data_IF_117249474027
#
_entry.id   IF_117249474027
#
_cell.length_a   1.000
_cell.length_b   1.000
_cell.length_c   1.000
_cell.angle_alpha   90.00
_cell.angle_beta   90.00
_cell.angle_gamma   90.00
#
_symmetry.space_group_name_H-M   'P 1'
#
loop_
_entity.id
_entity.type
_entity.pdbx_description
1 polymer ?
#
# COMPACT_ATOMS: atom_id res chain seq x y z
N UNK A 1 -92.00 14.73 -16.62
CA UNK A 1 -90.77 15.37 -16.05
C UNK A 1 -90.11 14.29 -15.78
N UNK A 2 -88.69 15.10 -15.70
CA UNK A 2 -87.29 14.46 -15.79
C UNK A 2 -86.96 13.61 -14.12
N UNK A 3 -86.64 12.67 -14.19
CA UNK A 3 -85.52 12.63 -13.33
C UNK A 3 -84.35 11.21 -13.21
N UNK A 4 -83.14 11.40 -13.82
CA UNK A 4 -81.33 11.05 -13.30
C UNK A 4 -81.70 9.36 -12.66
N UNK A 5 -80.71 8.69 -13.45
CA UNK A 5 -79.60 8.00 -12.84
C UNK A 5 -79.20 7.13 -13.46
N UNK A 6 -77.50 7.17 -14.08
CA UNK A 6 -77.16 5.72 -14.18
C UNK A 6 -75.69 5.50 -13.05
N UNK A 7 -74.73 4.76 -13.43
CA UNK A 7 -74.41 4.02 -14.15
C UNK A 7 -74.09 2.46 -13.25
N UNK A 8 -75.07 1.24 -13.91
CA UNK A 8 -74.32 -0.25 -12.68
C UNK A 8 -73.02 -0.34 -13.13
N UNK A 9 -72.54 -0.20 -12.93
CA UNK A 9 -70.89 -1.06 -13.46
C UNK A 9 -70.87 -2.58 -12.81
N UNK A 10 -70.89 -3.85 -13.39
CA UNK A 10 -71.00 -4.76 -12.80
C UNK A 10 -70.07 -5.38 -11.63
N UNK A 11 -70.71 -6.23 -10.81
CA UNK A 11 -70.30 -6.51 -9.44
C UNK A 11 -69.25 -7.90 -9.75
N UNK A 12 -69.14 -8.81 -10.81
CA UNK A 12 -68.62 -9.67 -11.33
C UNK A 12 -67.23 -9.54 -11.59
N UNK A 13 -66.78 -8.26 -11.82
CA UNK A 13 -65.63 -8.07 -12.88
C UNK A 13 -64.48 -7.65 -11.04
N UNK A 14 -65.00 -7.12 -10.06
CA UNK A 14 -64.17 -6.42 -9.15
C UNK A 14 -63.86 -7.43 -8.07
N UNK A 15 -64.88 -9.20 -8.08
CA UNK A 15 -64.43 -10.20 -7.39
C UNK A 15 -63.11 -10.68 -8.08
N UNK A 16 -62.90 -11.44 -8.97
CA UNK A 16 -62.10 -11.55 -10.08
C UNK A 16 -60.38 -11.16 -9.96
N UNK A 17 -60.42 -9.92 -9.68
CA UNK A 17 -59.37 -8.88 -9.62
C UNK A 17 -58.87 -9.10 -8.45
N UNK A 18 -59.92 -9.16 -7.32
CA UNK A 18 -59.79 -9.39 -5.85
C UNK A 18 -59.00 -10.16 -5.81
N UNK A 19 -59.48 -11.56 -6.04
CA UNK A 19 -58.87 -12.89 -6.07
C UNK A 19 -57.61 -12.94 -6.10
N UNK A 20 -56.84 -12.46 -7.46
CA UNK A 20 -55.87 -12.36 -8.31
C UNK A 20 -54.63 -11.29 -7.47
N UNK A 21 -54.89 -10.28 -7.13
CA UNK A 21 -54.37 -9.18 -6.56
C UNK A 21 -54.34 -10.13 -5.23
N UNK A 22 -54.89 -10.96 -4.22
CA UNK A 22 -54.74 -11.55 -3.33
C UNK A 22 -53.92 -12.78 -3.18
N UNK A 23 -53.79 -13.17 -4.62
CA UNK A 23 -53.00 -14.59 -4.74
C UNK A 23 -51.75 -13.98 -5.39
N UNK A 24 -51.63 -12.74 -5.45
CA UNK A 24 -50.33 -12.31 -6.04
C UNK A 24 -49.80 -11.50 -5.05
N UNK A 25 -50.19 -11.28 -3.91
CA UNK A 25 -49.95 -10.55 -2.12
C UNK A 25 -49.76 -11.52 -1.20
N UNK A 26 -50.10 -12.85 -1.58
CA UNK A 26 -49.78 -14.62 -0.86
C UNK A 26 -48.77 -14.79 -1.62
N UNK A 27 -48.83 -14.70 -2.95
CA UNK A 27 -47.15 -15.31 -3.54
C UNK A 27 -46.09 -14.39 -3.40
N UNK A 28 -46.50 -12.93 -3.86
CA UNK A 28 -45.39 -11.88 -3.19
C UNK A 28 -45.05 -11.46 -1.81
N UNK A 29 -45.71 -12.45 -0.56
CA UNK A 29 -45.57 -12.45 0.84
C UNK A 29 -44.66 -13.82 0.95
N UNK A 30 -44.65 -15.09 0.45
CA UNK A 30 -44.37 -16.19 -0.02
C UNK A 30 -42.63 -15.87 -0.44
N UNK A 31 -42.59 -14.87 -1.08
CA UNK A 31 -41.30 -14.43 -1.68
C UNK A 31 -40.64 -13.80 -1.07
N UNK A 32 -41.33 -12.71 0.06
CA UNK A 32 -40.99 -12.13 0.55
C UNK A 32 -40.07 -12.06 2.23
N UNK A 33 -39.45 -13.44 1.73
CA UNK A 33 -38.49 -13.28 3.60
C UNK A 33 -37.38 -14.58 2.97
N UNK A 34 -36.77 -14.00 1.53
CA UNK A 34 -35.23 -14.78 1.91
C UNK A 34 -34.46 -13.43 2.52
N UNK A 35 -34.17 -13.55 3.68
CA UNK A 35 -32.67 -12.92 4.22
C UNK A 35 -31.97 -13.41 3.55
N UNK A 36 -31.10 -12.96 2.72
CA UNK A 36 -29.79 -13.15 2.18
C UNK A 36 -28.68 -13.33 3.24
N UNK A 37 -28.77 -14.62 3.24
CA UNK A 37 -27.49 -15.53 4.55
C UNK A 37 -26.42 -14.32 4.13
N UNK A 38 -25.82 -13.67 4.40
CA UNK A 38 -24.75 -13.13 3.56
C UNK A 38 -23.37 -13.80 3.48
N UNK A 39 -23.75 -14.69 4.37
CA UNK A 39 -22.36 -15.85 4.49
C UNK A 39 -22.25 -16.35 3.37
N UNK A 40 -20.63 -16.58 3.55
CA UNK A 40 -19.78 -16.66 2.01
C UNK A 40 -19.55 -18.39 2.18
N UNK A 41 -20.16 -18.70 0.89
CA UNK A 41 -20.33 -20.45 0.77
C UNK A 41 -19.44 -21.02 1.24
N UNK A 42 -18.14 -20.68 1.14
CA UNK A 42 -16.96 -22.02 2.16
C UNK A 42 -17.05 -21.88 3.16
N UNK A 43 -17.54 -20.84 4.19
CA UNK A 43 -17.84 -20.32 5.43
C UNK A 43 -18.48 -20.80 6.68
N UNK A 44 -18.92 -21.08 7.44
CA UNK A 44 -19.90 -21.07 8.74
C UNK A 44 -20.21 -20.08 9.34
N UNK A 45 -21.47 -19.64 9.34
CA UNK A 45 -21.49 -18.37 10.21
C UNK A 45 -22.68 -18.46 11.25
N UNK A 46 -22.11 -18.42 12.27
CA UNK A 46 -23.34 -18.64 13.57
C UNK A 46 -23.59 -17.36 14.19
N UNK A 47 -25.02 -17.09 14.11
CA UNK A 47 -25.48 -16.03 15.26
C UNK A 47 -25.72 -17.13 16.52
N UNK A 48 -25.13 -15.82 17.22
CA UNK A 48 -25.24 -16.33 18.74
C UNK A 48 -25.99 -14.55 19.39
N UNK A 49 -27.48 -14.97 19.75
CA UNK A 49 -28.15 -13.87 20.43
C UNK A 49 -27.50 -12.41 19.70
N UNK A 50 -27.37 -12.54 18.12
CA UNK A 50 -27.35 -11.07 17.58
C UNK A 50 -25.63 -10.81 17.30
N UNK A 51 -25.04 -12.12 18.18
CA UNK A 51 -23.63 -11.47 17.42
C UNK A 51 -23.15 -12.25 16.48
N UNK A 52 -22.82 -12.12 15.34
CA UNK A 52 -22.18 -13.37 14.25
C UNK A 52 -20.84 -13.72 14.60
N UNK A 53 -20.53 -14.86 14.61
CA UNK A 53 -19.13 -15.79 14.67
C UNK A 53 -19.20 -16.10 12.48
N UNK A 54 -17.95 -15.73 11.99
CA UNK A 54 -17.67 -16.40 10.81
C UNK A 54 -16.66 -16.99 10.99
N UNK A 55 -16.99 -18.11 10.56
CA UNK A 55 -15.66 -19.78 10.82
C UNK A 55 -15.35 -19.90 9.52
N UNK A 56 -13.91 -19.61 8.95
CA UNK A 56 -13.74 -19.77 7.66
C UNK A 56 -12.16 -20.42 7.95
N UNK A 57 -12.31 -21.49 8.57
CA UNK A 57 -10.42 -22.13 8.85
C UNK A 57 -10.87 -23.08 8.02
N UNK A 58 -8.88 -23.15 7.37
CA UNK A 58 -9.01 -24.73 6.64
C UNK A 58 -9.84 -24.35 5.11
N UNK A 59 -10.46 -23.26 4.34
CA UNK A 59 -10.84 -23.06 3.58
C UNK A 59 -10.56 -23.07 2.29
N UNK A 60 -9.65 -23.20 1.96
CA UNK A 60 -8.03 -22.47 1.19
C UNK A 60 -8.22 -21.51 0.27
N UNK A 61 -8.54 -20.72 1.21
CA UNK A 61 -8.87 -19.01 0.72
C UNK A 61 -7.80 -18.52 0.29
N UNK A 62 -7.84 -17.94 -0.59
CA UNK A 62 -6.57 -16.59 -1.72
C UNK A 62 -6.84 -15.94 -1.02
N UNK A 63 -7.40 -15.19 -0.59
CA UNK A 63 -8.22 -13.43 -0.29
C UNK A 63 -9.73 -13.76 0.63
N UNK A 64 -9.22 -12.67 1.23
CA UNK A 64 -10.43 -12.82 1.80
C UNK A 64 -11.62 -12.05 1.70
N UNK A 65 -13.05 -12.93 2.03
CA UNK A 65 -14.04 -13.07 0.96
C UNK A 65 -14.94 -11.71 1.07
N UNK A 66 -14.73 -11.21 -0.05
CA UNK A 66 -15.96 -9.89 -0.08
C UNK A 66 -17.76 -10.00 0.72
N UNK A 67 -18.02 -10.61 0.79
CA UNK A 67 -19.02 -11.28 1.08
C UNK A 67 -19.44 -11.24 2.53
N UNK A 68 -19.13 -10.73 3.32
CA UNK A 68 -18.99 -10.86 5.25
C UNK A 68 -20.18 -10.01 5.49
N UNK A 69 -20.65 -10.53 6.99
CA UNK A 69 -21.56 -10.20 7.17
C UNK A 69 -21.49 -9.10 7.82
N UNK A 70 -22.34 -7.68 8.05
CA UNK A 70 -21.81 -6.48 8.74
C UNK A 70 -22.41 -6.44 10.70
N UNK A 71 -22.59 -7.25 10.56
CA UNK A 71 -22.81 -7.94 12.12
C UNK A 71 -21.70 -8.85 12.70
N UNK A 72 -20.40 -9.15 12.01
CA UNK A 72 -19.89 -10.05 12.45
C UNK A 72 -18.94 -9.40 13.54
N UNK A 73 -18.61 -10.40 14.64
CA UNK A 73 -17.89 -9.78 15.83
C UNK A 73 -16.80 -10.72 15.81
N UNK A 74 -16.64 -11.95 15.26
CA UNK A 74 -16.02 -12.57 15.11
C UNK A 74 -15.36 -13.47 14.09
N UNK A 75 -14.29 -13.06 13.02
CA UNK A 75 -13.61 -13.66 11.60
C UNK A 75 -12.88 -13.97 12.34
N UNK A 76 -12.74 -15.50 11.66
CA UNK A 76 -11.48 -16.99 12.20
C UNK A 76 -11.82 -17.33 10.51
N UNK A 77 -10.11 -16.65 9.90
CA UNK A 77 -9.67 -17.18 8.80
C UNK A 77 -7.99 -17.46 8.99
N UNK A 78 -8.29 -18.51 9.81
CA UNK A 78 -6.94 -19.06 10.22
C UNK A 78 -6.58 -19.97 9.09
N UNK A 79 -5.44 -20.73 8.32
CA UNK A 79 -5.43 -22.17 8.00
C UNK A 79 -5.62 -21.88 6.51
N UNK A 80 -5.63 -20.55 6.33
CA UNK A 80 -5.67 -20.40 4.24
C UNK A 80 -4.84 -20.08 3.57
N UNK A 81 -4.76 -19.77 2.46
CA UNK A 81 -3.33 -19.04 1.60
C UNK A 81 -3.89 -17.93 1.09
N UNK A 82 -4.25 -16.64 2.39
CA UNK A 82 -3.66 -15.79 1.87
C UNK A 82 -2.58 -14.60 1.96
N UNK A 83 -2.69 -14.20 1.26
CA UNK A 83 -0.99 -13.30 0.51
C UNK A 83 -0.99 -12.10 0.69
N UNK A 84 -2.27 -11.28 0.78
CA UNK A 84 -2.04 -10.02 0.91
C UNK A 84 -3.30 -9.17 1.55
N UNK A 85 -3.47 -8.31 2.67
CA UNK A 85 -4.37 -7.84 2.55
C UNK A 85 -4.89 -6.53 2.39
N UNK A 86 -5.73 -6.15 1.35
CA UNK A 86 -6.11 -5.24 0.68
C UNK A 86 -6.19 -3.83 2.12
N UNK A 87 -6.35 -2.56 1.38
CA UNK A 87 -6.73 -1.55 1.84
C UNK A 87 -8.09 -1.68 2.16
N UNK A 88 -8.87 -1.29 3.16
CA UNK A 88 -10.14 -1.81 3.45
C UNK A 88 -11.18 -2.91 3.56
N UNK A 89 -10.28 -3.78 3.46
CA UNK A 89 -10.63 -5.23 3.55
C UNK A 89 -12.27 -5.24 4.80
N UNK A 90 -12.10 -4.94 5.78
CA UNK A 90 -12.55 -4.92 6.86
C UNK A 90 -13.50 -3.68 7.08
N UNK A 91 -13.92 -3.05 5.58
CA UNK A 91 -14.50 -1.21 6.07
C UNK A 91 -15.68 -1.74 6.70
N UNK A 92 -16.76 -2.52 6.21
CA UNK A 92 -17.93 -2.53 6.39
C UNK A 92 -18.05 -3.75 7.74
N UNK A 93 -17.15 -3.78 8.77
CA UNK A 93 -17.28 -4.66 9.62
C UNK A 93 -17.03 -4.09 11.25
N UNK A 94 -17.84 -2.64 11.27
CA UNK A 94 -17.67 -2.06 12.34
C UNK A 94 -17.76 -2.68 13.83
N UNK A 95 -18.13 -3.89 14.19
CA UNK A 95 -18.39 -4.52 15.53
C UNK A 95 -17.31 -5.34 15.50
N UNK A 96 -16.46 -5.77 14.91
CA UNK A 96 -15.46 -6.76 14.42
C UNK A 96 -14.39 -6.37 15.73
N UNK A 97 -14.03 -7.31 16.59
CA UNK A 97 -13.33 -7.40 17.97
C UNK A 97 -12.23 -8.27 17.97
N UNK A 98 -12.59 -9.70 16.92
CA UNK A 98 -11.83 -10.21 17.11
C UNK A 98 -11.64 -11.12 15.70
N UNK A 99 -9.90 -10.78 15.01
CA UNK A 99 -10.12 -11.00 13.74
C UNK A 99 -8.51 -11.97 13.99
N UNK A 100 -8.40 -13.24 14.06
CA UNK A 100 -7.74 -14.32 13.32
C UNK A 100 -7.66 -14.89 11.63
N UNK A 101 -6.19 -14.33 11.56
CA UNK A 101 -5.35 -14.67 10.47
C UNK A 101 -4.36 -15.36 10.36
N UNK A 102 -4.07 -16.16 11.52
CA UNK A 102 -2.82 -16.94 11.68
C UNK A 102 -2.56 -18.18 10.91
N UNK A 103 -1.54 -18.32 10.44
CA UNK A 103 -1.29 -19.66 9.58
C UNK A 103 -2.22 -19.27 8.09
N UNK A 104 -1.25 -18.16 7.85
CA UNK A 104 -1.78 -18.03 6.16
C UNK A 104 -0.44 -17.40 5.19
N UNK A 105 -0.44 -17.56 4.28
CA UNK A 105 0.78 -17.05 3.56
C UNK A 105 1.04 -15.28 3.39
N UNK A 106 0.70 -14.10 4.18
CA UNK A 106 0.50 -12.95 3.99
C UNK A 106 1.73 -12.35 3.96
N UNK A 107 2.18 -11.79 3.40
CA UNK A 107 3.23 -10.98 2.53
C UNK A 107 2.97 -9.72 3.05
N UNK A 108 2.19 -8.72 2.87
CA UNK A 108 2.36 -7.69 2.51
C UNK A 108 0.79 -6.92 3.13
N UNK A 109 0.62 -6.08 4.02
CA UNK A 109 -0.65 -5.43 4.45
C UNK A 109 -0.79 -3.91 3.61
N UNK A 110 -1.55 -3.61 3.42
CA UNK A 110 -1.99 -2.00 3.42
C UNK A 110 -2.21 -1.22 4.31
N UNK A 111 -1.43 0.24 3.89
CA UNK A 111 -1.59 0.96 4.86
C UNK A 111 -3.08 1.32 5.69
N UNK A 112 -4.12 1.12 4.72
CA UNK A 112 -5.03 1.40 5.22
C UNK A 112 -6.13 0.13 5.62
N UNK A 113 -5.62 -1.12 5.55
CA UNK A 113 -6.22 -2.59 5.92
C UNK A 113 -6.88 -2.75 7.05
N UNK A 114 -6.89 -1.98 8.13
CA UNK A 114 -7.54 -2.24 9.59
C UNK A 114 -8.10 -0.61 9.75
N UNK A 115 -8.22 0.37 8.88
CA UNK A 115 -8.85 1.12 8.73
C UNK A 115 -10.63 1.41 9.39
N UNK A 116 -11.51 0.32 8.83
CA UNK A 116 -12.54 0.37 9.46
C UNK A 116 -13.25 -0.23 10.31
N UNK A 117 -11.92 -0.91 11.18
CA UNK A 117 -12.01 -2.08 12.61
C UNK A 117 -11.00 -0.97 13.66
N UNK A 118 -10.54 0.00 13.06
CA UNK A 118 -9.37 0.61 14.41
C UNK A 118 -9.80 0.51 15.68
N UNK A 119 -11.34 1.35 15.44
CA UNK A 119 -11.99 1.49 17.09
C UNK A 119 -12.27 0.13 17.99
N UNK A 120 -12.46 -0.83 17.19
CA UNK A 120 -13.86 -2.15 17.85
C UNK A 120 -12.69 -3.09 17.83
N UNK A 121 -11.80 -3.32 16.96
CA UNK A 121 -11.00 -4.66 17.38
C UNK A 121 -9.97 -4.93 18.44
N UNK A 122 -10.35 -5.55 18.89
CA UNK A 122 -9.71 -5.93 20.49
C UNK A 122 -8.70 -6.88 20.25
N UNK A 123 -8.63 -8.26 19.67
CA UNK A 123 -7.37 -8.79 18.86
C UNK A 123 -7.58 -9.12 17.52
N UNK A 124 -6.35 -9.19 17.52
CA UNK A 124 -5.73 -9.06 16.13
C UNK A 124 -4.35 -9.89 15.76
N UNK A 125 -4.64 -11.36 15.52
CA UNK A 125 -3.16 -12.23 15.02
C UNK A 125 -2.90 -12.69 13.99
N UNK A 126 -2.05 -12.07 13.48
CA UNK A 126 -1.23 -12.43 12.29
C UNK A 126 0.12 -13.02 12.55
N UNK A 127 -0.17 -14.41 13.26
CA UNK A 127 1.22 -15.04 13.33
C UNK A 127 1.11 -16.59 12.42
N UNK A 128 2.57 -16.78 12.54
CA UNK A 128 2.84 -17.61 11.48
C UNK A 128 2.48 -17.52 9.82
N UNK A 129 3.11 -16.26 9.67
CA UNK A 129 2.57 -15.82 8.31
C UNK A 129 4.09 -15.08 7.54
N UNK A 130 3.75 -14.96 6.02
CA UNK A 130 5.40 -14.16 5.99
C UNK A 130 5.57 -12.74 5.77
N UNK A 131 5.25 -12.57 6.80
CA UNK A 131 5.14 -10.74 6.87
C UNK A 131 6.89 -10.30 7.17
N UNK A 132 7.47 -9.17 6.19
CA UNK A 132 8.82 -9.02 7.24
C UNK A 132 8.91 -7.64 7.48
N UNK A 133 8.07 -7.13 7.08
CA UNK A 133 7.65 -5.39 8.06
C UNK A 133 6.03 -5.27 8.00
N UNK A 134 5.78 -4.32 8.67
CA UNK A 134 4.49 -3.48 8.26
C UNK A 134 4.22 -2.37 8.43
N UNK A 135 3.27 -1.31 7.31
CA UNK A 135 3.50 -0.36 7.27
C UNK A 135 2.93 0.57 8.48
N UNK A 136 3.46 1.42 9.44
CA UNK A 136 3.27 2.34 10.69
C UNK A 136 1.40 2.25 10.44
N UNK A 137 1.05 3.75 9.24
CA UNK A 137 -0.33 3.87 9.01
C UNK A 137 -1.42 2.67 9.35
N UNK A 138 -1.05 1.54 8.93
CA UNK A 138 -1.91 0.43 8.99
C UNK A 138 -2.47 0.14 10.54
N UNK A 139 -1.55 0.35 11.29
CA UNK A 139 -1.58 -0.22 13.15
C UNK A 139 -1.47 1.16 13.82
N UNK A 140 -1.45 2.10 13.38
CA UNK A 140 -0.65 3.62 14.13
C UNK A 140 -2.15 3.91 15.14
N UNK A 141 -3.67 3.05 14.22
CA UNK A 141 -4.99 3.42 15.04
C UNK A 141 -5.20 2.42 15.85
N UNK A 142 -5.12 1.20 15.63
CA UNK A 142 -5.20 -0.06 16.89
C UNK A 142 -4.86 0.15 18.18
N UNK A 143 -5.45 -0.48 18.79
CA UNK A 143 -5.60 -0.43 20.43
C UNK A 143 -5.85 -1.90 20.19
N UNK A 144 -6.24 -2.35 19.32
CA UNK A 144 -6.28 -4.22 19.81
C UNK A 144 -4.47 -4.92 20.17
N UNK A 145 -4.56 -5.96 21.00
CA UNK A 145 -3.40 -6.83 20.92
C UNK A 145 -3.34 -7.46 20.10
N UNK A 146 -2.22 -7.00 19.81
CA UNK A 146 -0.96 -8.10 18.49
C UNK A 146 -0.69 -9.19 18.82
N UNK A 147 -1.03 -10.39 18.01
CA UNK A 147 0.24 -11.14 17.73
C UNK A 147 1.11 -10.90 16.24
N UNK A 148 2.29 -11.33 16.31
CA UNK A 148 2.93 -11.16 15.06
C UNK A 148 4.38 -12.33 15.22
N UNK A 149 3.98 -13.18 16.28
CA UNK A 149 4.99 -14.41 16.39
C UNK A 149 4.77 -14.91 15.03
N UNK A 150 6.65 -15.60 14.97
CA UNK A 150 6.92 -16.59 14.08
C UNK A 150 5.88 -15.74 12.34
N UNK A 151 6.83 -15.02 12.19
CA UNK A 151 6.95 -13.68 10.98
C UNK A 151 8.40 -13.93 10.15
N UNK A 152 8.70 -13.73 9.28
CA UNK A 152 10.30 -13.49 8.97
C UNK A 152 10.41 -11.71 8.89
N UNK A 153 10.44 -11.41 10.18
CA UNK A 153 10.61 -9.92 10.40
C UNK A 153 12.12 -9.09 9.84
N UNK A 154 11.61 -8.36 8.85
CA UNK A 154 13.10 -7.88 8.67
C UNK A 154 12.99 -6.13 9.64
N UNK A 155 14.38 -6.35 10.51
CA UNK A 155 14.37 -5.55 11.38
C UNK A 155 14.99 -4.10 11.06
N UNK A 156 14.44 -3.44 10.83
CA UNK A 156 14.50 -1.64 10.41
C UNK A 156 14.20 -0.65 11.13
N UNK A 157 14.59 0.36 10.44
CA UNK A 157 13.64 1.59 10.97
C UNK A 157 12.57 1.71 11.26
N UNK A 158 11.27 1.67 10.02
CA UNK A 158 10.30 1.21 9.98
C UNK A 158 9.84 0.80 10.91
N UNK A 159 10.05 -0.55 11.33
CA UNK A 159 9.51 -1.77 12.02
C UNK A 159 10.16 -1.16 13.46
N UNK A 160 10.85 -0.58 13.60
CA UNK A 160 10.88 0.09 14.76
C UNK A 160 10.31 1.01 15.72
N UNK A 161 9.96 1.70 14.43
CA UNK A 161 8.74 2.91 14.69
C UNK A 161 7.42 2.26 15.04
N UNK A 162 6.57 1.45 14.64
CA UNK A 162 5.45 0.35 14.54
C UNK A 162 5.72 0.27 16.35
N UNK A 163 6.49 -0.73 16.15
CA UNK A 163 6.64 -1.87 17.02
C UNK A 163 6.37 -1.24 18.95
N UNK A 164 6.97 0.31 18.61
CA UNK A 164 7.07 0.90 19.97
C UNK A 164 5.23 2.17 20.02
N UNK A 165 5.02 1.65 19.13
CA UNK A 165 3.28 2.03 18.83
C UNK A 165 2.29 0.84 19.31
N UNK A 166 2.73 -0.20 19.19
CA UNK A 166 1.84 -1.26 19.38
C UNK A 166 1.70 -2.31 20.62
N UNK A 167 0.54 -2.36 20.52
CA UNK A 167 0.25 -3.27 21.76
C UNK A 167 0.81 -4.82 21.58
N UNK A 168 1.69 -4.93 21.53
CA UNK A 168 1.79 -6.86 21.43
C UNK A 168 1.45 -7.54 22.65
N UNK A 169 1.25 -9.05 22.34
CA UNK A 169 0.48 -9.71 23.38
C UNK A 169 1.68 -10.04 24.11
N UNK A 170 1.78 -9.97 25.05
CA UNK A 170 3.10 -10.44 26.42
C UNK A 170 3.07 -11.93 26.21
N UNK A 171 2.03 -12.77 25.57
CA UNK A 171 2.75 -13.94 25.66
C UNK A 171 3.61 -14.89 24.44
N UNK A 172 2.90 -13.73 23.76
CA UNK A 172 3.94 -13.90 21.87
C UNK A 172 5.05 -13.49 21.47
N UNK A 173 5.17 -12.11 23.01
CA UNK A 173 6.28 -10.87 22.12
C UNK A 173 7.93 -11.59 22.24
N UNK A 174 8.04 -12.65 22.63
CA UNK A 174 9.14 -13.21 23.12
C UNK A 174 9.31 -13.99 21.56
N UNK A 175 8.76 -14.50 20.98
CA UNK A 175 8.44 -15.63 19.55
C UNK A 175 8.56 -14.00 18.34
N UNK A 176 8.59 -12.79 18.58
CA UNK A 176 8.94 -12.25 17.53
C UNK A 176 10.24 -11.57 17.48
N UNK A 177 10.90 -12.47 16.28
CA UNK A 177 12.34 -12.58 16.33
C UNK A 177 12.73 -11.68 15.12
N UNK A 178 13.84 -10.79 15.00
CA UNK A 178 14.55 -10.46 13.53
C UNK A 178 14.93 -11.51 13.00
N UNK A 179 14.32 -11.69 11.69
CA UNK A 179 14.79 -12.90 10.81
C UNK A 179 15.77 -12.51 10.33
N UNK A 180 16.25 -10.89 9.64
CA UNK A 180 17.08 -10.20 9.05
C UNK A 180 16.77 -8.75 9.71
N UNK A 181 18.27 -8.33 9.52
CA UNK A 181 18.46 -6.76 9.94
C UNK A 181 19.05 -6.28 9.48
N UNK A 182 19.01 -4.93 9.43
CA UNK A 182 19.89 -3.34 9.04
C UNK A 182 21.26 -3.69 9.19
N UNK A 183 21.39 -3.83 10.64
CA UNK A 183 23.10 -4.98 11.35
C UNK A 183 22.66 -6.41 11.57
N UNK A 184 24.04 -6.86 10.75
CA UNK A 184 23.48 -8.24 10.70
C UNK A 184 23.85 -8.85 12.77
N UNK A 185 24.25 -8.09 13.58
CA UNK A 185 24.26 -8.43 14.69
C UNK A 185 22.96 -9.07 16.00
N UNK A 186 22.00 -8.18 14.88
CA UNK A 186 20.47 -8.25 15.49
C UNK A 186 19.92 -9.24 14.53
N UNK A 187 20.57 -10.13 13.85
CA UNK A 187 19.81 -11.27 13.03
C UNK A 187 19.29 -12.25 14.08
N UNK A 188 18.28 -13.24 14.13
CA UNK A 188 18.09 -13.75 15.21
C UNK A 188 17.84 -13.54 16.57
N UNK A 189 17.68 -12.24 17.15
CA UNK A 189 17.50 -11.72 18.26
C UNK A 189 16.05 -11.44 18.43
N UNK A 190 15.15 -11.64 20.05
CA UNK A 190 14.01 -11.35 19.81
C UNK A 190 13.78 -9.73 19.72
N UNK A 191 12.62 -8.84 19.22
CA UNK A 191 12.46 -7.78 18.68
C UNK A 191 12.75 -6.91 20.32
N UNK A 192 12.21 -7.61 21.57
CA UNK A 192 12.08 -6.65 22.38
C UNK A 192 13.47 -6.46 23.15
N UNK A 193 14.82 -7.55 22.66
CA UNK A 193 16.10 -7.34 23.12
C UNK A 193 16.62 -5.91 22.07
N UNK A 194 16.03 -5.76 20.86
CA UNK A 194 16.93 -5.23 20.44
C UNK A 194 16.10 -3.68 20.57
N UNK A 195 14.87 -3.86 20.93
CA UNK A 195 14.42 -2.51 20.93
C UNK A 195 15.11 -1.95 22.53
N UNK A 196 15.07 -2.57 23.43
CA UNK A 196 16.10 -2.62 24.91
C UNK A 196 16.90 -2.20 24.95
N UNK A 197 17.90 -2.63 23.44
CA UNK A 197 19.69 -2.51 23.55
C UNK A 197 19.71 -0.84 23.35
N UNK A 198 19.10 -0.07 23.18
CA UNK A 198 18.95 1.39 22.75
C UNK A 198 19.15 1.96 21.41
N UNK A 199 19.45 1.05 20.71
CA UNK A 199 19.57 1.37 19.16
C UNK A 199 18.56 1.46 18.85
N UNK A 200 18.94 2.66 17.41
CA UNK A 200 18.14 3.67 16.80
C UNK A 200 18.72 3.14 15.05
N UNK A 201 17.70 2.28 14.86
CA UNK A 201 17.98 1.92 12.94
C UNK A 201 17.71 3.44 12.72
N UNK A 202 17.03 4.33 12.79
CA UNK A 202 16.83 5.22 12.00
C UNK A 202 17.73 5.98 11.62
N UNK A 203 18.93 6.45 12.75
CA UNK A 203 19.79 7.10 12.95
C UNK A 203 20.93 6.66 11.23
N UNK A 204 21.09 5.30 11.40
CA UNK A 204 21.92 4.33 10.53
C UNK A 204 21.82 4.85 9.42
N UNK A 205 20.28 4.75 8.89
CA UNK A 205 19.67 5.34 7.61
C UNK A 205 20.00 7.10 6.60
N UNK A 206 20.07 7.81 8.20
CA UNK A 206 20.20 9.16 7.97
C UNK A 206 21.81 8.80 7.28
N UNK A 207 22.49 8.42 8.15
CA UNK A 207 24.46 8.57 7.66
C UNK A 207 24.72 7.86 6.66
N UNK A 208 24.12 6.87 6.12
CA UNK A 208 24.04 6.25 4.59
C UNK A 208 23.64 7.19 3.94
N UNK A 209 22.51 7.84 3.63
CA UNK A 209 21.88 8.84 2.88
C UNK A 209 22.86 10.09 2.87
N UNK A 210 23.74 10.87 3.97
CA UNK A 210 24.47 11.67 3.92
C UNK A 210 25.55 11.64 3.36
N UNK A 211 26.15 10.68 3.29
CA UNK A 211 27.05 9.77 3.13
C UNK A 211 27.11 9.69 1.39
N UNK A 212 26.55 8.51 1.06
CA UNK A 212 25.79 8.83 -0.47
C UNK A 212 25.95 10.18 -1.33
N UNK A 213 24.95 11.12 -0.45
CA UNK A 213 24.72 12.70 -0.84
C UNK A 213 26.44 13.36 -1.47
N UNK A 214 27.05 13.44 -0.29
CA UNK A 214 28.20 13.60 -0.35
C UNK A 214 29.06 13.17 -1.73
N UNK A 215 29.14 11.64 -1.76
CA UNK A 215 29.90 10.96 -2.79
C UNK A 215 29.30 11.14 -4.18
N UNK A 216 27.84 11.84 -4.14
CA UNK A 216 27.32 11.96 -5.54
C UNK A 216 27.23 13.39 -5.79
N UNK A 217 27.92 14.22 -4.65
CA UNK A 217 27.95 15.77 -4.96
C UNK A 217 29.49 16.01 -5.21
N UNK A 218 30.76 15.39 -4.80
CA UNK A 218 31.90 15.46 -5.04
C UNK A 218 32.04 14.43 -6.61
N UNK A 219 31.60 13.38 -6.76
CA UNK A 219 31.24 13.31 -8.44
C UNK A 219 30.41 14.28 -9.34
N UNK A 220 29.73 15.15 -8.89
CA UNK A 220 29.40 15.88 -10.30
C UNK A 220 30.23 16.82 -9.99
N UNK A 221 30.72 17.56 -8.83
CA UNK A 221 31.59 18.67 -8.95
C UNK A 221 33.48 18.04 -9.89
N UNK A 222 33.61 17.24 -9.63
CA UNK A 222 34.75 16.37 -10.39
C UNK A 222 34.61 16.47 -11.62
N UNK A 223 33.15 15.87 -12.56
CA UNK A 223 32.37 15.83 -13.71
C UNK A 223 32.34 17.19 -14.53
N UNK A 224 31.69 18.38 -13.63
CA UNK A 224 31.63 19.55 -13.84
C UNK A 224 33.07 20.26 -14.08
N UNK A 225 34.45 20.41 -13.10
CA UNK A 225 35.48 20.76 -12.88
C UNK A 225 36.56 20.39 -14.26
N UNK A 226 36.24 19.02 -14.66
CA UNK A 226 36.95 18.37 -15.54
C UNK A 226 36.13 19.15 -16.66
N UNK A 227 35.14 19.02 -17.32
CA UNK A 227 34.42 19.75 -18.23
C UNK A 227 34.86 21.21 -18.63
N UNK A 228 35.01 21.77 -17.48
CA UNK A 228 35.18 23.13 -17.48
C UNK A 228 36.52 23.47 -17.91
N UNK A 229 37.59 22.69 -17.43
CA UNK A 229 38.78 22.32 -17.56
C UNK A 229 39.06 22.29 -19.39
N UNK A 230 38.42 20.74 -19.82
CA UNK A 230 38.09 20.54 -21.22
C UNK A 230 37.85 21.92 -22.20
N UNK A 231 36.72 22.25 -21.71
CA UNK A 231 36.24 23.18 -22.99
C UNK A 231 36.84 24.92 -22.56
N UNK A 232 37.62 24.87 -21.81
CA UNK A 232 38.75 25.84 -21.80
C UNK A 232 40.37 25.77 -22.39
N UNK A 233 40.76 24.24 -22.37
CA UNK A 233 41.86 23.41 -23.01
C UNK A 233 41.72 23.97 -24.95
N UNK A 234 40.06 23.75 -24.85
CA UNK A 234 39.60 23.11 -26.45
C UNK A 234 39.53 24.41 -26.64
N UNK A 235 38.98 25.73 -26.41
CA UNK A 235 38.69 27.11 -27.03
C UNK A 235 39.94 27.64 -26.78
N UNK A 236 41.31 27.57 -25.98
CA UNK A 236 42.38 28.17 -26.35
C UNK A 236 43.14 27.18 -27.23
N UNK A 237 43.00 26.49 -27.78
CA UNK A 237 43.55 25.22 -29.00
C UNK A 237 43.26 26.06 -30.19
N UNK A 238 41.72 26.50 -30.54
CA UNK A 238 40.90 26.88 -31.06
C UNK A 238 41.40 28.33 -31.43
N UNK A 239 41.45 29.29 -30.82
CA UNK A 239 42.09 30.24 -30.59
C UNK A 239 43.36 30.27 -31.13
N UNK A 240 44.23 29.37 -30.60
CA UNK A 240 46.05 29.29 -31.03
C UNK A 240 45.62 29.13 -32.74
N UNK A 241 44.69 28.10 -33.54
CA UNK A 241 44.51 28.04 -34.66
C UNK A 241 44.32 29.04 -35.45
N UNK A 242 43.42 29.77 -34.89
CA UNK A 242 43.13 30.82 -36.17
C UNK A 242 43.97 31.84 -35.99
N UNK A 243 44.72 32.38 -34.64
CA UNK A 243 46.23 32.93 -34.84
C UNK A 243 46.85 32.93 -35.70
N UNK A 244 47.08 31.23 -35.96
CA UNK A 244 48.12 30.50 -37.14
C UNK A 244 47.39 30.91 -38.04
N UNK A 245 46.20 31.14 -38.52
CA UNK A 245 45.77 31.20 -40.23
C UNK A 245 45.94 32.78 -40.26
N UNK A 246 45.42 33.59 -39.05
CA UNK A 246 45.47 35.23 -39.67
C UNK A 246 47.03 35.27 -40.03
N UNK A 247 47.87 34.61 -39.37
CA UNK A 247 49.17 35.13 -39.61
C UNK A 247 49.88 34.60 -40.50
N UNK A 248 49.36 33.39 -41.61
CA UNK A 248 49.14 33.17 -42.60
C UNK A 248 48.68 33.87 -44.14
N UNK A 249 47.98 34.74 -43.27
CA UNK A 249 47.22 35.46 -44.86
C UNK A 249 48.62 36.83 -45.02
N UNK A 250 48.12 36.62 -46.63
CA UNK A 250 49.51 37.98 -46.99
C UNK A 250 49.63 38.86 -46.27
N UNK A 251 50.27 39.59 -45.95
CA UNK A 251 50.12 41.26 -45.22
C UNK A 251 50.02 42.09 -46.51
N UNK A 252 48.73 43.73 -45.95
CA UNK A 252 48.56 44.33 -46.97
C UNK A 252 50.25 45.17 -47.88
N UNK A 253 50.92 44.89 -47.12
CA UNK A 253 52.48 45.41 -47.24
C UNK A 253 53.15 44.86 -48.64
N UNK A 254 52.92 43.64 -48.68
CA UNK A 254 52.89 42.72 -50.04
C UNK A 254 52.37 43.11 -51.30
N UNK A 255 51.02 43.46 -51.21
CA UNK A 255 50.68 44.05 -52.53
C UNK A 255 50.45 45.17 -52.89
N UNK A 256 50.96 46.09 -51.47
CA UNK A 256 51.49 47.81 -52.26
C UNK A 256 52.74 47.63 -52.74
N UNK A 257 53.93 46.63 -52.62
CA UNK A 257 55.51 46.60 -52.93
C UNK A 257 54.52 46.04 -55.17
N UNK A 258 54.10 44.84 -54.79
CA UNK A 258 53.28 44.31 -56.08
C UNK A 258 53.14 45.70 -57.13
N UNK A 259 52.22 46.47 -56.53
CA UNK A 259 51.82 47.48 -57.56
C UNK A 259 52.85 48.86 -57.68
N UNK A 260 53.17 48.94 -56.72
CA UNK A 260 54.68 50.26 -56.85
C UNK A 260 55.91 49.36 -58.50
N UNK A 261 55.37 48.69 -58.27
CA UNK A 261 56.63 47.25 -59.46
C UNK A 261 56.27 47.53 -60.83
N UNK A 262 54.89 47.76 -60.75
CA UNK A 262 54.19 47.57 -62.27
C UNK A 262 53.98 49.02 -62.72
N UNK A 263 54.36 50.14 -62.13
CA UNK A 263 54.25 51.51 -62.29
C UNK A 263 55.42 52.20 -62.66
N UNK A 264 56.96 51.15 -63.20
CA UNK A 264 58.12 52.12 -63.75
C UNK A 264 57.58 51.55 -65.28
N UNK A 265 56.90 50.89 -65.51
CA UNK A 265 57.25 50.29 -67.37
C UNK A 265 56.10 51.19 -68.13
N UNK A 266 56.55 52.71 -68.66
CA UNK A 266 55.97 52.73 -69.66
C UNK A 266 56.25 54.19 -69.78
#
# INVERSE_FOLDING_TARGET
MQDLAGPGMSRKTLIFNGIFLFWVLLFGILFASTSVTSCPASCHCIDKNGLTVVQCMSCNLETIPPDLPRDTVVLLLAANHITHIPNHAFRELHYLQELDLSYNDIETVDVGAFQGVSNSLLLLDLSNNHIQSVPKEAFARLRAKISLSNNPWHCECTLQEVLRELHLDPETVNEVICHTAVQEEYAGKPVIQVLDSGINFCNFHHKTTDVAMFVTMFGWFTMVIAYVIYYVRHNQEDARRHLEYLKSLPSNSQISKDFDTISTVL
#
